data_IF_757409147921
#
_entry.id   IF_757409147921
#
_cell.length_a   1.000
_cell.length_b   1.000
_cell.length_c   1.000
_cell.angle_alpha   90.00
_cell.angle_beta   90.00
_cell.angle_gamma   90.00
#
_symmetry.space_group_name_H-M   'P 1'
#
loop_
_entity.id
_entity.type
_entity.pdbx_description
1 polymer ?
#
# COMPACT_ATOMS: atom_id res chain seq x y z
N UNK A 1 -28.33 -3.04 -12.61
CA UNK A 1 -28.79 -1.53 -12.45
C UNK A 1 -28.07 -0.64 -11.93
N UNK A 2 -27.43 -1.07 -10.90
CA UNK A 2 -26.81 -0.15 -10.16
C UNK A 2 -25.26 -0.42 -10.46
N UNK A 3 -24.78 -1.80 -11.04
CA UNK A 3 -23.79 -2.47 -11.13
C UNK A 3 -22.89 -1.18 -12.91
N UNK A 4 -23.86 -1.58 -14.19
CA UNK A 4 -23.37 -1.03 -15.00
C UNK A 4 -23.32 1.14 -14.84
N UNK A 5 -24.24 1.58 -14.05
CA UNK A 5 -23.76 2.75 -13.76
C UNK A 5 -22.67 3.02 -13.18
N UNK A 6 -22.15 2.00 -12.19
CA UNK A 6 -20.66 2.41 -11.64
C UNK A 6 -19.45 2.24 -12.72
N UNK A 7 -19.81 1.05 -13.20
CA UNK A 7 -18.84 0.86 -14.80
C UNK A 7 -18.71 2.03 -15.81
N UNK A 8 -20.05 2.36 -16.44
CA UNK A 8 -19.90 3.56 -16.99
C UNK A 8 -19.16 5.02 -16.72
N UNK A 9 -19.77 5.75 -14.79
CA UNK A 9 -18.49 6.15 -14.52
C UNK A 9 -17.29 5.95 -14.56
N UNK A 10 -16.34 4.92 -14.05
CA UNK A 10 -15.60 4.22 -14.45
C UNK A 10 -14.50 4.44 -15.27
N UNK A 11 -15.42 4.13 -16.48
CA UNK A 11 -14.84 4.02 -17.98
C UNK A 11 -15.09 5.83 -18.58
N UNK A 12 -15.97 6.33 -18.12
CA UNK A 12 -15.67 7.55 -18.31
C UNK A 12 -14.47 8.66 -17.53
N UNK A 13 -14.57 8.42 -16.20
CA UNK A 13 -13.21 8.46 -15.62
C UNK A 13 -11.69 8.25 -15.77
N UNK A 14 -11.67 7.36 -16.55
CA UNK A 14 -10.40 6.75 -17.38
C UNK A 14 -10.27 7.19 -18.36
N UNK A 15 -11.44 8.05 -19.36
CA UNK A 15 -11.32 8.79 -20.48
C UNK A 15 -10.64 10.08 -20.23
N UNK A 16 -11.33 10.75 -19.35
CA UNK A 16 -11.31 12.15 -18.63
C UNK A 16 -9.43 12.13 -17.84
N UNK A 17 -9.01 10.76 -17.50
CA UNK A 17 -7.65 11.28 -16.74
C UNK A 17 -6.87 10.72 -18.07
N UNK A 18 -7.31 9.53 -19.34
CA UNK A 18 -6.39 10.14 -20.65
C UNK A 18 -6.61 11.28 -21.10
N UNK A 19 -7.85 12.36 -21.44
CA UNK A 19 -7.43 13.16 -21.96
C UNK A 19 -6.81 14.23 -21.02
N UNK A 20 -6.63 14.07 -20.40
CA UNK A 20 -5.36 15.24 -19.39
C UNK A 20 -4.57 14.98 -19.44
N UNK A 21 -4.00 13.61 -19.32
CA UNK A 21 -2.91 13.57 -19.37
C UNK A 21 -2.45 13.37 -21.25
N UNK A 22 -3.35 13.10 -22.01
CA UNK A 22 -3.01 13.84 -23.12
C UNK A 22 -2.90 15.22 -23.94
N UNK A 23 -3.43 16.01 -22.87
CA UNK A 23 -3.34 17.51 -23.09
C UNK A 23 -2.36 18.14 -23.01
N UNK A 24 -1.52 17.86 -21.39
CA UNK A 24 -0.17 18.26 -20.90
C UNK A 24 0.40 17.39 -22.26
N UNK A 25 0.78 16.38 -22.83
CA UNK A 25 1.34 16.07 -23.30
C UNK A 25 1.58 16.90 -24.97
N UNK A 26 0.62 16.98 -25.28
CA UNK A 26 0.07 18.19 -25.82
C UNK A 26 0.97 19.43 -25.38
N UNK A 27 0.68 20.34 -24.51
CA UNK A 27 1.36 21.54 -24.15
C UNK A 27 2.89 21.62 -24.29
N UNK A 28 3.59 20.11 -23.39
CA UNK A 28 4.88 19.72 -23.55
C UNK A 28 5.58 19.69 -25.44
N UNK A 29 4.57 19.26 -25.94
CA UNK A 29 4.93 19.21 -27.68
C UNK A 29 5.23 20.28 -28.27
N UNK A 30 3.71 21.51 -27.98
CA UNK A 30 3.81 22.81 -28.61
C UNK A 30 5.03 23.53 -27.54
N UNK A 31 5.37 23.31 -26.51
CA UNK A 31 6.15 24.32 -26.09
C UNK A 31 8.02 23.92 -26.61
N UNK A 32 7.81 22.32 -27.05
CA UNK A 32 8.82 22.18 -27.70
C UNK A 32 8.82 22.23 -29.32
N UNK A 33 8.08 22.34 -29.80
CA UNK A 33 7.75 23.25 -31.17
C UNK A 33 8.11 24.43 -31.88
N UNK A 34 7.78 25.11 -30.44
CA UNK A 34 7.86 26.68 -30.17
C UNK A 34 9.35 27.11 -29.83
N UNK A 35 10.03 26.32 -29.29
CA UNK A 35 11.75 26.43 -28.77
C UNK A 35 12.60 25.64 -29.27
N UNK A 36 12.05 24.91 -30.33
CA UNK A 36 12.95 23.92 -30.85
C UNK A 36 13.81 22.85 -29.93
N UNK A 37 13.61 22.97 -28.48
CA UNK A 37 14.59 22.22 -27.83
C UNK A 37 13.66 22.68 -26.09
N UNK A 38 13.94 20.88 -25.71
CA UNK A 38 13.09 21.58 -24.03
C UNK A 38 14.03 20.89 -22.66
N UNK A 39 14.46 21.49 -22.05
CA UNK A 39 15.18 21.26 -20.50
C UNK A 39 14.50 20.05 -20.46
N UNK A 40 15.35 19.01 -20.17
CA UNK A 40 14.91 18.07 -18.87
C UNK A 40 14.16 18.01 -17.60
N UNK A 41 14.51 19.55 -17.17
CA UNK A 41 13.47 20.14 -15.63
C UNK A 41 12.61 20.57 -16.39
N UNK A 42 12.11 21.12 -17.63
CA UNK A 42 10.67 21.25 -17.84
C UNK A 42 9.90 20.23 -18.17
N UNK A 43 10.86 19.17 -19.06
CA UNK A 43 9.67 17.84 -19.13
C UNK A 43 9.24 17.40 -17.97
N UNK A 44 10.74 17.30 -16.97
CA UNK A 44 10.28 16.83 -15.35
C UNK A 44 8.99 17.35 -14.51
N UNK A 45 9.10 18.86 -14.39
CA UNK A 45 8.42 19.85 -13.87
C UNK A 45 6.91 19.47 -14.31
N UNK A 46 6.34 19.48 -15.44
CA UNK A 46 5.02 19.01 -16.42
C UNK A 46 4.79 17.46 -16.14
N UNK A 47 5.76 16.59 -15.84
CA UNK A 47 5.82 15.28 -15.93
C UNK A 47 5.36 14.67 -14.71
N UNK A 48 6.24 15.27 -13.73
CA UNK A 48 5.86 15.72 -11.98
C UNK A 48 4.18 15.30 -11.60
N UNK A 49 3.55 15.94 -12.37
CA UNK A 49 1.82 16.35 -11.86
C UNK A 49 0.99 14.96 -12.92
N UNK A 50 1.69 13.94 -13.75
CA UNK A 50 1.12 13.21 -14.36
C UNK A 50 1.50 12.01 -13.69
N UNK A 51 0.89 11.11 -12.85
CA UNK A 51 1.54 9.61 -12.60
C UNK A 51 1.49 8.88 -14.43
N UNK A 52 2.70 9.00 -14.76
CA UNK A 52 2.52 8.03 -16.06
C UNK A 52 4.11 6.95 -15.67
N UNK A 53 3.43 5.82 -15.99
CA UNK A 53 4.46 4.80 -15.58
C UNK A 53 5.74 5.04 -17.01
N UNK A 54 7.01 4.46 -16.31
CA UNK A 54 8.05 4.53 -17.63
C UNK A 54 8.16 4.13 -18.75
N UNK A 55 7.22 2.95 -19.10
CA UNK A 55 7.04 3.11 -20.31
C UNK A 55 6.52 4.32 -21.37
N UNK A 56 5.50 4.70 -20.76
CA UNK A 56 4.57 5.75 -21.41
C UNK A 56 5.92 7.34 -21.56
N UNK A 57 6.47 7.29 -20.30
CA UNK A 57 7.42 8.21 -20.66
C UNK A 57 8.65 8.06 -21.68
N UNK A 58 9.25 7.25 -22.00
CA UNK A 58 10.02 6.36 -23.30
C UNK A 58 9.07 6.65 -24.11
N UNK A 59 8.03 6.27 -24.09
CA UNK A 59 7.57 6.96 -25.93
C UNK A 59 7.29 8.09 -25.78
N UNK A 60 6.88 9.33 -24.78
CA UNK A 60 6.92 10.86 -24.66
C UNK A 60 8.52 11.33 -25.65
N UNK A 61 9.74 10.61 -24.88
CA UNK A 61 11.13 10.71 -25.64
C UNK A 61 10.50 10.78 -26.87
N UNK A 62 10.18 9.00 -27.36
CA UNK A 62 10.22 8.76 -29.16
C UNK A 62 9.65 9.81 -29.30
N UNK A 63 8.78 10.54 -29.25
CA UNK A 63 7.58 11.26 -30.01
C UNK A 63 8.43 12.63 -30.05
N UNK A 64 8.99 13.25 -29.11
CA UNK A 64 9.87 14.79 -28.77
C UNK A 64 10.93 14.14 -29.94
N UNK A 65 11.51 13.22 -30.34
CA UNK A 65 13.03 12.92 -31.06
C UNK A 65 12.10 12.73 -32.21
N UNK A 66 11.63 11.98 -32.70
CA UNK A 66 10.63 11.95 -33.92
C UNK A 66 10.16 13.18 -34.65
N UNK A 67 9.59 14.43 -33.72
CA UNK A 67 9.44 15.52 -33.90
C UNK A 67 10.88 16.70 -34.43
N UNK A 68 11.71 16.20 -34.25
CA UNK A 68 12.57 16.99 -33.89
C UNK A 68 13.09 17.68 -33.18
N UNK A 69 12.41 17.39 -31.60
CA UNK A 69 13.15 18.71 -30.52
C UNK A 69 14.01 17.66 -30.06
N UNK A 70 15.27 18.88 -29.71
CA UNK A 70 16.57 18.44 -29.04
C UNK A 70 16.02 18.80 -27.64
N UNK A 71 16.09 17.61 -26.75
CA UNK A 71 16.36 17.30 -25.36
C UNK A 71 17.56 17.62 -25.00
N UNK A 72 18.05 19.09 -24.56
CA UNK A 72 19.18 19.25 -23.93
C UNK A 72 19.20 19.06 -22.28
N UNK A 73 20.24 18.39 -22.01
CA UNK A 73 20.30 18.45 -20.33
C UNK A 73 21.03 19.99 -19.57
N UNK A 74 20.40 20.26 -19.07
CA UNK A 74 21.45 21.45 -18.30
C UNK A 74 22.93 21.53 -18.39
N UNK A 75 24.02 22.40 -18.81
CA UNK A 75 25.25 22.51 -18.71
C UNK A 75 25.46 22.30 -17.13
N UNK A 76 24.74 22.33 -16.28
CA UNK A 76 25.02 22.25 -14.59
C UNK A 76 24.45 21.37 -14.00
N UNK A 77 23.87 20.18 -15.17
CA UNK A 77 23.38 18.88 -14.41
C UNK A 77 24.83 18.15 -13.70
N UNK A 78 25.97 18.22 -14.76
CA UNK A 78 27.37 17.48 -14.06
C UNK A 78 27.69 18.50 -12.74
N UNK A 79 27.53 19.50 -12.47
CA UNK A 79 27.91 20.15 -11.29
C UNK A 79 27.15 19.95 -10.12
N UNK A 80 25.94 20.32 -10.55
CA UNK A 80 24.48 18.95 -9.41
C UNK A 80 24.36 17.51 -9.13
N UNK A 81 25.04 16.92 -10.38
CA UNK A 81 24.82 15.50 -10.09
C UNK A 81 26.23 15.37 -8.80
N UNK A 82 27.60 16.40 -8.85
CA UNK A 82 28.68 16.41 -8.39
C UNK A 82 29.04 16.49 -6.55
N UNK A 83 28.04 17.73 -6.75
CA UNK A 83 27.62 18.18 -5.53
C UNK A 83 26.50 17.36 -4.53
N UNK A 84 25.35 16.49 -5.88
CA UNK A 84 24.74 16.11 -4.96
C UNK A 84 25.23 14.40 -4.59
N UNK A 85 26.19 14.09 -5.01
CA UNK A 85 27.11 12.87 -4.75
C UNK A 85 27.45 12.82 -3.08
N UNK A 86 27.07 14.23 -2.09
CA UNK A 86 27.80 14.07 -0.39
C UNK A 86 26.76 13.03 0.02
N UNK A 87 27.83 11.81 0.54
CA UNK A 87 27.27 10.83 1.18
C UNK A 87 27.03 11.53 2.41
N UNK A 88 27.23 12.60 2.97
CA UNK A 88 26.67 13.36 4.31
C UNK A 88 25.47 12.60 4.93
N UNK A 89 25.18 12.03 6.19
CA UNK A 89 24.08 11.89 6.78
C UNK A 89 23.26 12.79 6.89
N UNK A 90 21.82 12.79 6.37
CA UNK A 90 20.99 14.02 6.53
C UNK A 90 20.77 14.38 8.11
N UNK A 91 20.75 15.38 8.80
CA UNK A 91 20.27 15.58 10.36
C UNK A 91 18.80 14.60 10.45
N UNK A 92 19.20 14.25 11.91
CA UNK A 92 17.62 13.34 12.37
C UNK A 92 17.94 12.41 12.16
N UNK A 93 18.47 11.43 10.98
CA UNK A 93 18.55 10.09 11.22
C UNK A 93 19.68 9.50 12.47
N UNK A 94 19.32 8.66 12.72
CA UNK A 94 19.96 7.98 14.41
C UNK A 94 20.76 7.16 13.44
N UNK A 95 22.24 7.23 13.31
CA UNK A 95 23.49 6.67 12.90
C UNK A 95 23.86 5.33 13.73
N UNK A 96 23.23 4.26 13.01
CA UNK A 96 22.78 3.26 13.05
C UNK A 96 24.69 2.56 12.40
N UNK A 97 25.38 2.06 13.34
CA UNK A 97 26.74 1.71 12.36
C UNK A 97 26.55 0.64 11.00
N UNK A 98 25.42 0.05 10.76
CA UNK A 98 24.32 -0.17 9.47
C UNK A 98 24.70 0.73 8.39
N UNK A 99 23.93 1.58 8.76
CA UNK A 99 24.07 3.03 7.28
C UNK A 99 25.51 3.75 7.19
N UNK A 100 26.35 3.44 8.22
CA UNK A 100 27.70 4.00 7.89
C UNK A 100 28.62 3.01 7.71
N UNK A 101 28.36 1.65 7.51
CA UNK A 101 29.09 0.83 7.12
C UNK A 101 29.24 0.55 5.31
N UNK A 102 27.60 0.72 5.39
CA UNK A 102 27.38 1.04 3.66
C UNK A 102 27.58 1.89 3.00
N UNK A 103 27.71 3.04 3.48
CA UNK A 103 27.88 4.45 3.01
C UNK A 103 29.28 3.98 2.93
N UNK A 104 30.62 3.60 3.24
CA UNK A 104 31.84 3.34 3.43
C UNK A 104 32.18 2.50 2.76
N UNK A 105 31.21 1.07 2.23
CA UNK A 105 31.67 0.46 1.51
C UNK A 105 31.44 0.44 -0.32
N UNK A 106 30.31 1.95 -0.20
CA UNK A 106 29.47 1.99 -1.70
C UNK A 106 30.84 3.09 -2.17
N UNK A 107 31.60 3.55 -1.12
CA UNK A 107 32.05 4.72 -1.73
C UNK A 107 33.74 4.62 -2.12
N UNK A 108 33.79 3.29 -2.00
CA UNK A 108 35.30 2.17 -2.26
C UNK A 108 34.98 2.22 -4.14
N UNK A 109 34.16 2.04 -4.78
CA UNK A 109 34.24 2.12 -5.84
C UNK A 109 34.15 3.06 -6.76
N UNK A 110 35.19 3.45 -7.74
CA UNK A 110 35.24 4.17 -8.62
C UNK A 110 34.34 5.01 -8.94
N UNK A 111 33.85 6.01 -9.60
CA UNK A 111 32.88 6.49 -10.51
C UNK A 111 33.41 6.11 -12.28
N UNK A 112 32.45 5.79 -12.52
CA UNK A 112 32.71 5.55 -14.07
C UNK A 112 32.97 7.02 -15.08
N UNK A 113 33.47 7.04 -15.93
CA UNK A 113 33.17 7.79 -17.19
C UNK A 113 32.23 7.14 -18.59
N UNK A 114 31.79 8.34 -19.21
CA UNK A 114 30.34 8.16 -20.21
C UNK A 114 31.65 7.27 -21.11
N UNK A 115 32.37 6.51 -21.77
CA UNK A 115 32.83 5.92 -22.49
C UNK A 115 32.85 4.58 -21.41
N UNK A 116 33.47 4.04 -20.35
CA UNK A 116 33.09 3.14 -19.79
C UNK A 116 31.23 2.58 -19.47
N UNK A 117 31.04 3.36 -19.07
CA UNK A 117 29.35 3.55 -19.19
C UNK A 117 28.75 2.80 -20.52
N UNK A 118 29.32 3.35 -21.69
CA UNK A 118 28.40 2.79 -22.99
C UNK A 118 29.44 1.47 -23.19
N UNK A 119 30.16 1.26 -23.10
CA UNK A 119 31.03 -0.25 -22.77
C UNK A 119 30.50 -1.31 -22.30
N UNK A 120 30.36 -0.71 -20.68
CA UNK A 120 29.45 -1.91 -20.36
C UNK A 120 28.21 -1.55 -20.67
N UNK A 121 27.17 -1.05 -21.06
CA UNK A 121 26.32 -1.22 -21.67
C UNK A 121 25.86 -2.37 -22.94
N UNK A 122 26.98 -1.75 -23.69
CA UNK A 122 27.59 -2.89 -25.46
C UNK A 122 27.74 -4.53 -24.45
N UNK A 123 28.55 -4.78 -23.63
CA UNK A 123 28.71 -6.29 -23.22
C UNK A 123 27.21 -6.64 -22.23
N UNK A 124 26.45 -5.73 -21.50
CA UNK A 124 25.31 -5.95 -21.13
C UNK A 124 24.31 -6.73 -21.99
N UNK A 125 24.14 -5.53 -23.17
CA UNK A 125 23.53 -6.35 -24.07
C UNK A 125 24.16 -7.47 -24.79
N UNK A 126 24.97 -7.98 -24.86
CA UNK A 126 25.51 -9.68 -24.98
C UNK A 126 25.17 -10.29 -23.87
N UNK A 127 24.40 -9.90 -22.75
CA UNK A 127 24.59 -10.89 -21.56
C UNK A 127 25.95 -11.15 -20.51
N UNK A 128 26.66 -10.06 -20.85
CA UNK A 128 27.69 -10.09 -19.45
C UNK A 128 26.94 -9.94 -18.25
N UNK A 129 26.75 -10.51 -17.27
CA UNK A 129 26.25 -10.05 -15.61
C UNK A 129 27.25 -9.65 -14.51
N UNK A 130 29.39 -9.93 -15.26
CA UNK A 130 29.91 -8.93 -14.52
C UNK A 130 29.97 -7.73 -14.60
N UNK A 131 29.62 -7.13 -16.16
CA UNK A 131 29.25 -5.54 -16.73
C UNK A 131 28.40 -4.86 -15.98
N UNK A 132 26.62 -5.76 -15.76
CA UNK A 132 25.98 -5.23 -15.16
C UNK A 132 25.97 -5.35 -13.74
N UNK A 133 26.69 -6.28 -13.09
CA UNK A 133 27.40 -5.67 -11.92
C UNK A 133 27.80 -4.84 -11.18
N UNK A 134 28.84 -4.42 -12.19
CA UNK A 134 30.06 -3.05 -12.26
C UNK A 134 28.80 -1.95 -12.79
N UNK A 135 28.40 -1.73 -13.26
CA UNK A 135 27.59 -1.13 -13.81
C UNK A 135 26.57 -0.29 -12.82
N UNK A 136 25.74 -1.53 -11.89
CA UNK A 136 25.07 -0.95 -10.72
C UNK A 136 25.88 -0.73 -9.62
N UNK A 137 27.03 -0.94 -9.36
CA UNK A 137 28.02 -1.19 -7.78
C UNK A 137 28.28 0.29 -8.17
N UNK A 138 28.80 0.71 -9.74
CA UNK A 138 29.27 2.22 -9.35
C UNK A 138 28.12 3.34 -9.22
N UNK A 139 27.16 3.02 -9.48
CA UNK A 139 25.78 3.84 -9.83
C UNK A 139 24.84 3.75 -8.38
N UNK A 140 25.56 3.15 -6.75
CA UNK A 140 24.73 2.93 -5.63
C UNK A 140 25.13 4.08 -4.87
N UNK A 141 25.96 5.30 -5.04
CA UNK A 141 25.97 6.48 -4.85
C UNK A 141 24.53 7.20 -5.36
N UNK A 142 24.30 7.28 -6.42
CA UNK A 142 23.26 8.01 -6.89
C UNK A 142 22.04 7.75 -6.39
N UNK A 143 21.69 6.62 -6.41
CA UNK A 143 20.43 5.74 -5.58
C UNK A 143 20.43 6.87 -3.99
N UNK A 144 21.55 6.92 -3.32
CA UNK A 144 21.89 7.61 -1.95
C UNK A 144 21.34 8.76 -1.67
N UNK A 145 21.80 9.14 -2.93
CA UNK A 145 21.48 11.24 -3.30
C UNK A 145 20.14 11.15 -3.25
N UNK A 146 19.53 10.36 -3.62
CA UNK A 146 17.77 10.33 -4.50
C UNK A 146 17.11 9.48 -3.02
N UNK A 147 17.56 8.28 -2.53
CA UNK A 147 17.04 8.62 -1.01
C UNK A 147 17.07 9.15 0.01
N UNK A 148 17.68 10.40 0.30
CA UNK A 148 18.11 11.38 0.98
C UNK A 148 17.03 12.03 1.21
N UNK A 149 16.37 12.64 -0.22
CA UNK A 149 15.34 13.27 -0.12
C UNK A 149 14.01 12.90 0.28
N UNK A 150 13.79 11.53 0.72
CA UNK A 150 12.51 10.81 1.36
C UNK A 150 13.15 10.46 2.80
N UNK A 151 13.51 10.88 2.99
CA UNK A 151 14.14 10.64 4.01
C UNK A 151 12.58 11.12 5.33
N UNK A 152 12.01 10.87 6.48
CA UNK A 152 11.30 11.01 7.54
C UNK A 152 9.63 10.66 6.76
N UNK A 153 9.84 9.91 5.70
CA UNK A 153 8.21 10.04 4.96
C UNK A 153 7.61 8.21 5.37
N UNK A 154 7.84 7.71 6.72
CA UNK A 154 7.54 6.26 7.18
C UNK A 154 8.36 5.32 7.03
N UNK A 155 9.46 5.49 6.46
CA UNK A 155 10.31 4.25 5.94
C UNK A 155 11.78 4.60 6.52
N UNK A 156 12.42 3.67 6.87
CA UNK A 156 14.06 4.14 7.43
C UNK A 156 14.74 4.36 6.23
N UNK A 157 15.58 4.70 6.46
CA UNK A 157 16.60 4.87 5.17
C UNK A 157 17.49 4.41 4.67
N UNK A 158 17.90 3.45 5.26
CA UNK A 158 18.24 1.76 4.96
C UNK A 158 17.30 1.20 3.93
N UNK A 159 16.21 1.30 4.23
CA UNK A 159 14.98 0.39 3.47
C UNK A 159 14.50 1.46 2.29
N UNK A 160 14.81 2.56 2.03
CA UNK A 160 14.28 3.95 0.73
C UNK A 160 15.50 3.47 0.02
N UNK A 161 17.09 3.04 0.32
CA UNK A 161 18.32 3.12 0.02
C UNK A 161 17.54 1.31 -1.08
N UNK A 162 17.04 0.10 -0.52
CA UNK A 162 16.97 -0.79 -0.78
C UNK A 162 16.12 -0.95 -2.11
N UNK A 163 15.37 -0.75 -1.97
CA UNK A 163 14.04 0.07 -2.94
C UNK A 163 14.78 0.45 -3.76
N UNK A 164 15.32 1.74 -3.84
CA UNK A 164 15.94 2.36 -4.99
C UNK A 164 16.68 1.41 -5.39
N UNK A 165 17.70 0.72 -4.52
CA UNK A 165 18.42 -0.37 -5.58
C UNK A 165 17.99 -1.48 -6.46
N UNK A 166 16.81 -1.77 -6.04
CA UNK A 166 16.29 -2.86 -6.72
C UNK A 166 15.18 -1.75 -8.28
N UNK A 167 14.96 -0.29 -8.41
CA UNK A 167 15.12 0.52 -9.18
C UNK A 167 16.12 0.62 -10.43
N UNK A 168 17.37 1.01 -9.23
CA UNK A 168 18.28 0.42 -10.02
C UNK A 168 18.59 -0.39 -11.07
N UNK A 169 18.83 -1.71 -10.46
CA UNK A 169 18.91 -2.88 -11.62
C UNK A 169 17.93 -2.86 -12.39
N UNK A 170 16.75 -2.47 -12.40
CA UNK A 170 15.48 -2.33 -13.58
C UNK A 170 15.96 -1.28 -14.52
N UNK A 171 16.22 -0.47 -14.13
CA UNK A 171 17.24 0.42 -15.24
C UNK A 171 18.41 -0.36 -15.62
N UNK A 172 19.75 -0.58 -15.29
CA UNK A 172 20.41 -1.10 -16.08
C UNK A 172 20.28 -2.33 -16.89
N UNK A 173 18.79 -3.12 -16.37
CA UNK A 173 18.61 -3.91 -17.25
C UNK A 173 17.68 -3.84 -18.36
N UNK A 174 16.97 -2.13 -18.45
CA UNK A 174 16.60 -1.89 -20.12
C UNK A 174 17.27 -0.19 -20.71
N UNK A 175 18.45 -0.26 -19.85
CA UNK A 175 19.21 1.24 -20.27
C UNK A 175 20.19 0.86 -22.06
N UNK A 176 19.23 1.72 -22.63
CA UNK A 176 19.57 1.90 -24.02
C UNK A 176 20.36 2.91 -24.69
N UNK A 177 22.34 2.55 -24.33
CA UNK A 177 23.07 3.76 -24.88
C UNK A 177 22.99 4.22 -26.07
N UNK A 178 22.18 3.86 -27.03
CA UNK A 178 22.14 4.26 -27.97
C UNK A 178 21.12 5.70 -28.26
N UNK A 179 20.28 6.03 -27.72
CA UNK A 179 19.18 6.90 -27.11
C UNK A 179 20.47 8.35 -27.07
N UNK A 180 21.53 7.97 -26.80
CA UNK A 180 22.54 9.48 -26.81
C UNK A 180 22.85 10.05 -24.87
N UNK A 181 21.68 9.76 -24.08
CA UNK A 181 21.40 9.76 -22.81
C UNK A 181 22.40 9.34 -21.71
N UNK A 182 22.83 9.71 -20.67
CA UNK A 182 23.99 9.73 -19.40
C UNK A 182 23.14 8.76 -18.44
N UNK A 183 23.86 6.80 -18.39
CA UNK A 183 22.85 6.33 -17.83
C UNK A 183 22.32 6.89 -16.36
N UNK A 184 22.39 7.92 -15.18
CA UNK A 184 22.51 8.28 -14.59
C UNK A 184 21.00 9.04 -14.67
N UNK A 185 20.84 10.32 -15.91
CA UNK A 185 19.24 10.81 -16.30
C UNK A 185 18.02 9.55 -16.35
N UNK A 186 18.50 8.27 -16.82
CA UNK A 186 17.58 7.26 -16.92
C UNK A 186 17.14 6.57 -16.13
N UNK A 187 18.37 6.08 -14.80
CA UNK A 187 17.93 5.75 -13.79
C UNK A 187 17.58 6.49 -12.68
N UNK A 188 18.01 7.92 -12.63
CA UNK A 188 16.81 8.47 -11.70
C UNK A 188 15.23 8.20 -11.71
N UNK A 189 14.68 8.03 -12.42
CA UNK A 189 13.45 7.79 -13.06
C UNK A 189 13.20 6.08 -12.13
N UNK A 190 13.87 5.70 -12.54
CA UNK A 190 13.62 3.98 -12.13
C UNK A 190 14.13 4.19 -10.13
N UNK A 191 14.71 4.82 -9.91
CA UNK A 191 15.11 4.62 -8.64
C UNK A 191 14.18 5.40 -8.29
N UNK A 192 13.51 6.70 -8.55
CA UNK A 192 12.41 7.37 -7.91
C UNK A 192 11.22 6.66 -7.74
N UNK A 193 11.00 5.95 -9.37
CA UNK A 193 9.53 5.86 -8.83
C UNK A 193 9.75 3.99 -8.33
N UNK A 194 10.57 3.57 -7.96
CA UNK A 194 11.12 2.26 -7.19
C UNK A 194 10.42 2.59 -5.55
N UNK A 195 11.35 3.86 -5.21
CA UNK A 195 11.13 4.87 -3.72
C UNK A 195 9.71 5.16 -3.04
N UNK A 196 8.91 5.66 -4.38
CA UNK A 196 7.89 6.21 -4.27
C UNK A 196 6.70 5.42 -3.61
N UNK A 197 6.76 4.40 -4.96
CA UNK A 197 6.28 3.20 -4.70
C UNK A 197 6.09 2.58 -3.65
N UNK A 198 7.58 2.31 -3.21
CA UNK A 198 7.49 1.54 -2.08
C UNK A 198 7.17 2.18 -0.91
N UNK A 199 7.21 3.43 -0.95
CA UNK A 199 6.95 4.62 0.32
C UNK A 199 5.39 4.47 0.47
N UNK A 200 4.52 4.16 -0.84
CA UNK A 200 3.44 4.32 -0.91
C UNK A 200 2.42 2.81 -0.27
N UNK A 201 3.47 2.05 -0.75
CA UNK A 201 2.59 0.34 -0.21
C UNK A 201 3.37 -0.18 1.22
N UNK A 202 4.34 0.82 1.67
CA UNK A 202 5.01 0.31 3.03
C UNK A 202 5.25 0.95 4.07
N UNK A 203 4.73 2.48 3.97
CA UNK A 203 5.32 3.40 4.93
C UNK A 203 4.25 3.51 5.81
N UNK A 204 2.80 2.91 6.00
CA UNK A 204 1.80 3.15 6.91
C UNK A 204 1.41 1.22 7.34
N UNK A 205 1.30 1.56 8.63
CA UNK A 205 1.08 0.59 9.54
C UNK A 205 0.11 -0.11 8.89
N UNK A 206 -1.05 0.19 8.59
CA UNK A 206 -2.20 -0.06 8.17
C UNK A 206 -2.05 0.49 6.66
N UNK A 207 -1.89 -0.68 6.10
CA UNK A 207 -1.50 -0.57 3.72
C UNK A 207 -3.06 -0.12 3.64
N UNK A 208 -2.61 1.14 2.57
CA UNK A 208 -4.10 2.08 1.91
C UNK A 208 -2.92 1.27 0.42
N UNK A 209 -4.11 1.10 -0.85
CA UNK A 209 -4.05 1.28 -2.15
C UNK A 209 -3.26 2.23 -2.90
N UNK A 210 -2.08 2.11 -3.80
CA UNK A 210 -1.42 2.95 -4.76
C UNK A 210 -2.47 4.08 -4.65
N UNK A 211 -3.59 3.98 -5.35
CA UNK A 211 -4.30 5.17 -5.62
C UNK A 211 -4.95 6.09 -5.09
N UNK A 212 -4.80 5.34 -3.72
CA UNK A 212 -5.76 6.32 -2.40
C UNK A 212 -4.70 6.76 -1.87
N UNK A 213 -3.49 6.72 -1.73
CA UNK A 213 -2.26 7.31 -1.42
C UNK A 213 -1.90 8.88 -2.47
N UNK A 214 -2.18 8.31 -3.59
CA UNK A 214 -2.36 9.38 -4.54
C UNK A 214 -3.33 10.49 -4.74
N UNK A 215 -4.34 9.81 -4.18
CA UNK A 215 -5.45 10.89 -4.12
C UNK A 215 -5.37 11.45 -2.61
N UNK A 216 -4.93 11.10 -1.96
CA UNK A 216 -4.57 11.80 -0.36
C UNK A 216 -3.94 12.79 -0.92
N UNK A 217 -2.45 12.26 -1.61
CA UNK A 217 -1.19 13.28 -1.64
C UNK A 217 -1.84 14.54 -2.48
N UNK A 218 -2.74 14.48 -3.44
CA UNK A 218 -3.34 15.50 -4.08
C UNK A 218 -4.31 16.14 -3.43
N UNK A 219 -4.98 15.68 -2.47
CA UNK A 219 -5.65 16.51 -1.48
C UNK A 219 -5.11 17.28 -0.42
N UNK A 220 -4.01 16.66 0.05
CA UNK A 220 -2.72 17.19 0.60
C UNK A 220 -2.35 18.64 0.20
N UNK A 221 -2.00 18.70 -1.28
CA UNK A 221 -1.45 19.61 -2.06
C UNK A 221 -2.76 20.77 -2.27
N UNK A 222 -3.57 19.92 -2.51
CA UNK A 222 -5.14 21.13 -2.37
C UNK A 222 -5.01 21.79 -1.58
N UNK A 223 -5.29 21.18 -0.13
CA UNK A 223 -5.14 21.91 0.96
C UNK A 223 -4.65 22.91 1.29
N UNK A 224 -3.48 22.38 1.38
CA UNK A 224 -1.66 23.88 1.12
C UNK A 224 -2.34 24.89 0.63
N UNK A 225 -2.57 24.85 -1.14
CA UNK A 225 -2.73 24.96 -2.09
C UNK A 225 -3.84 26.70 -1.36
N UNK A 226 -5.23 25.70 -1.06
CA UNK A 226 -6.07 26.46 -0.81
C UNK A 226 -5.85 27.17 1.07
N UNK A 227 -4.90 27.06 2.04
CA UNK A 227 -4.52 27.39 2.91
C UNK A 227 -3.38 28.96 2.90
N UNK A 228 -2.59 28.42 1.64
CA UNK A 228 -1.94 30.07 1.39
C UNK A 228 -3.41 31.18 0.42
N UNK A 229 -4.02 30.58 -0.12
CA UNK A 229 -4.97 31.37 -0.80
C UNK A 229 -5.99 32.33 0.28
N UNK A 230 -6.78 31.36 1.31
CA UNK A 230 -7.81 31.88 2.19
C UNK A 230 -7.08 32.31 3.68
N UNK A 231 -5.95 31.64 3.89
CA UNK A 231 -5.02 32.57 5.14
C UNK A 231 -5.65 31.61 6.44
N UNK A 232 -6.58 30.32 6.10
CA UNK A 232 -7.41 29.98 7.06
C UNK A 232 -7.30 28.09 6.23
N UNK A 233 -7.59 27.35 7.49
CA UNK A 233 -7.72 25.68 6.86
C UNK A 233 -8.92 25.90 6.19
N UNK A 234 -9.35 25.42 4.84
CA UNK A 234 -10.03 24.93 4.21
C UNK A 234 -11.35 24.06 4.55
N UNK A 235 -12.55 24.05 4.10
CA UNK A 235 -13.70 23.50 4.96
C UNK A 235 -13.81 22.45 3.63
N UNK A 236 -14.13 21.45 3.83
CA UNK A 236 -14.43 19.82 3.42
C UNK A 236 -15.09 20.43 1.67
N UNK A 237 -15.73 21.65 1.50
CA UNK A 237 -17.18 22.04 0.60
C UNK A 237 -15.92 22.82 -0.22
N UNK A 238 -14.84 23.34 -0.02
CA UNK A 238 -13.70 24.23 -0.76
C UNK A 238 -13.02 23.32 -1.13
N UNK A 239 -12.64 22.36 -1.13
CA UNK A 239 -11.82 21.55 -1.23
C UNK A 239 -12.67 20.46 -2.06
N UNK A 240 -13.85 19.91 -2.09
CA UNK A 240 -14.74 19.73 -2.91
C UNK A 240 -14.70 20.70 -4.53
N UNK A 241 -14.86 21.51 -4.36
CA UNK A 241 -14.90 22.39 -5.64
C UNK A 241 -13.47 22.11 -6.23
N UNK A 242 -12.02 22.46 -5.56
CA UNK A 242 -10.88 22.04 -6.26
C UNK A 242 -10.84 20.41 -6.86
N UNK A 243 -10.75 19.22 -6.17
CA UNK A 243 -11.10 18.44 -6.32
C UNK A 243 -12.13 18.03 -7.26
N UNK A 244 -13.06 18.24 -7.79
CA UNK A 244 -13.98 17.95 -8.32
C UNK A 244 -14.66 16.51 -7.98
N UNK A 245 -15.04 16.62 -6.14
CA UNK A 245 -15.35 15.42 -5.68
C UNK A 245 -16.26 15.76 -4.81
N UNK A 246 -17.20 14.66 -4.65
CA UNK A 246 -18.68 15.00 -3.19
C UNK A 246 -17.52 15.14 -2.17
N UNK A 247 -18.45 16.08 -1.57
CA UNK A 247 -17.91 16.29 -0.41
C UNK A 247 -17.90 15.18 0.83
N UNK A 248 -18.68 14.53 0.89
CA UNK A 248 -18.82 13.25 1.50
C UNK A 248 -17.77 12.12 0.90
N UNK A 249 -16.87 12.32 0.17
CA UNK A 249 -15.95 11.61 -0.73
C UNK A 249 -14.79 12.61 -0.02
N UNK A 250 -14.95 13.80 0.14
CA UNK A 250 -13.68 14.40 0.64
C UNK A 250 -13.24 13.59 2.13
N UNK A 251 -14.46 14.27 2.89
CA UNK A 251 -14.46 13.68 4.41
C UNK A 251 -13.78 11.99 4.68
N UNK A 252 -14.32 10.98 4.09
CA UNK A 252 -14.21 10.17 3.78
C UNK A 252 -12.17 9.67 3.74
N UNK A 253 -11.81 10.35 2.60
CA UNK A 253 -10.57 10.69 2.48
C UNK A 253 -9.64 11.36 3.07
N UNK A 254 -10.19 12.29 3.71
CA UNK A 254 -9.21 13.03 5.19
C UNK A 254 -9.46 11.83 6.27
N UNK A 255 -10.17 11.09 6.73
CA UNK A 255 -10.50 10.42 7.58
C UNK A 255 -10.13 9.00 7.08
N UNK A 256 -8.95 8.61 6.15
CA UNK A 256 -8.27 7.42 5.87
C UNK A 256 -7.10 7.51 5.90
N UNK A 257 -6.55 9.36 5.59
CA UNK A 257 -5.70 9.76 5.85
C UNK A 257 -5.05 9.88 6.84
N UNK A 258 -6.00 9.93 8.30
CA UNK A 258 -5.35 9.77 9.50
C UNK A 258 -4.82 8.59 9.74
N UNK A 259 -3.00 9.05 10.66
CA UNK A 259 -2.15 7.85 10.87
C UNK A 259 -2.68 7.09 12.62
N UNK A 260 -2.94 5.86 13.27
CA UNK A 260 -3.34 5.43 13.67
C UNK A 260 -2.36 5.83 14.98
N UNK A 261 -3.25 5.90 16.71
CA UNK A 261 -1.95 6.23 17.15
C UNK A 261 -1.49 5.58 18.32
N UNK A 262 -0.47 5.62 18.94
CA UNK A 262 -0.30 4.05 19.53
C UNK A 262 -0.62 3.99 21.04
N UNK A 263 -1.08 2.79 21.07
CA UNK A 263 -1.45 2.73 22.53
C UNK A 263 -0.39 2.79 23.62
N UNK A 264 0.58 2.43 23.30
CA UNK A 264 1.54 3.44 24.51
C UNK A 264 1.79 5.03 24.51
N UNK A 265 0.68 5.32 23.93
CA UNK A 265 0.19 6.59 24.32
C UNK A 265 0.65 7.15 25.50
N UNK A 266 1.89 7.69 26.61
CA UNK A 266 1.51 8.29 28.02
C UNK A 266 0.01 9.21 27.64
N UNK A 267 -0.73 9.32 28.84
CA UNK A 267 -2.01 10.29 29.23
C UNK A 267 -2.05 11.16 30.61
N UNK A 268 -1.53 11.59 30.71
CA UNK A 268 -1.65 13.05 32.02
C UNK A 268 -0.14 13.35 32.35
N UNK A 269 0.46 13.70 33.59
CA UNK A 269 1.32 14.22 33.89
C UNK A 269 2.45 13.39 34.38
N UNK A 270 1.88 11.92 35.42
CA UNK A 270 2.48 11.21 35.52
C UNK A 270 2.55 9.70 34.27
N UNK A 271 3.78 9.48 33.88
CA UNK A 271 4.02 8.65 32.54
C UNK A 271 3.42 6.81 33.18
N UNK A 272 2.34 6.86 34.45
CA UNK A 272 2.20 5.52 34.72
C UNK A 272 1.06 4.78 33.51
N UNK A 273 -0.06 5.98 32.95
CA UNK A 273 -0.79 5.48 32.55
C UNK A 273 -0.79 5.81 30.78
N UNK A 274 -1.08 4.85 30.18
CA UNK A 274 -1.40 4.56 29.02
C UNK A 274 -2.58 4.88 28.17
N UNK A 275 -3.10 5.22 27.38
CA UNK A 275 -3.91 5.22 26.32
C UNK A 275 -4.82 3.99 26.24
N UNK A 276 -3.88 2.93 26.30
CA UNK A 276 -4.38 1.44 26.17
C UNK A 276 -5.18 0.78 27.32
N UNK A 277 -4.75 1.47 28.28
CA UNK A 277 -4.96 0.71 29.52
C UNK A 277 -7.00 1.60 30.02
N UNK A 278 -7.34 2.26 29.04
CA UNK A 278 -8.84 3.09 29.37
C UNK A 278 -9.52 2.46 27.68
N UNK A 279 -8.89 1.82 27.36
CA UNK A 279 -9.51 0.71 26.09
C UNK A 279 -10.07 -0.50 26.49
N UNK A 280 -11.68 -0.58 26.90
CA UNK A 280 -12.36 -1.69 27.36
C UNK A 280 -12.07 -2.75 26.85
N UNK A 281 -11.95 -3.79 26.85
CA UNK A 281 -12.39 -5.29 25.97
C UNK A 281 -13.45 -5.82 25.57
N UNK A 282 -14.70 -5.23 24.44
CA UNK A 282 -15.83 -5.35 24.32
C UNK A 282 -16.07 -7.39 24.09
N UNK A 283 -14.94 -7.97 23.79
CA UNK A 283 -15.00 -9.22 23.89
C UNK A 283 -14.86 -9.98 24.79
N UNK A 284 -14.27 -9.80 26.05
CA UNK A 284 -14.54 -10.08 27.74
C UNK A 284 -16.09 -10.70 27.65
N UNK A 285 -15.98 -11.14 28.52
CA UNK A 285 -17.36 -11.83 28.91
C UNK A 285 -17.36 -11.31 30.77
N UNK A 286 -18.33 -9.99 31.08
CA UNK A 286 -18.34 -10.11 32.51
C UNK A 286 -18.42 -11.51 32.79
N UNK A 287 -17.36 -11.43 34.29
CA UNK A 287 -17.62 -12.52 35.28
C UNK A 287 -19.11 -13.25 35.21
N UNK A 288 -19.68 -12.56 35.46
CA UNK A 288 -21.54 -13.06 35.92
C UNK A 288 -22.11 -13.62 34.83
N UNK A 289 -21.98 -12.90 33.53
CA UNK A 289 -22.07 -13.67 32.25
C UNK A 289 -21.42 -14.85 31.59
N UNK A 290 -19.80 -15.10 31.98
CA UNK A 290 -19.49 -16.34 31.76
C UNK A 290 -19.80 -17.42 32.93
N UNK A 291 -20.28 -16.92 33.95
CA UNK A 291 -20.68 -17.75 34.91
C UNK A 291 -22.12 -18.84 34.32
N UNK A 292 -23.09 -17.50 34.09
CA UNK A 292 -24.20 -17.89 33.33
C UNK A 292 -24.07 -18.60 32.20
N UNK A 293 -23.50 -18.36 31.20
CA UNK A 293 -23.42 -19.72 29.93
C UNK A 293 -22.32 -20.31 30.58
N UNK A 294 -21.73 -20.51 31.80
CA UNK A 294 -21.37 -22.24 32.16
C UNK A 294 -22.39 -23.36 32.78
N UNK A 295 -23.11 -22.47 33.46
CA UNK A 295 -24.39 -22.68 34.00
C UNK A 295 -25.53 -23.47 33.12
N UNK A 296 -25.51 -22.16 31.66
CA UNK A 296 -26.64 -22.80 30.90
C UNK A 296 -25.94 -24.00 30.30
N UNK A 297 -24.50 -23.94 30.01
CA UNK A 297 -24.22 -25.27 29.18
C UNK A 297 -24.31 -26.84 30.20
N UNK A 298 -24.21 -26.60 31.50
CA UNK A 298 -24.01 -27.47 32.41
C UNK A 298 -25.48 -28.26 32.34
N UNK A 299 -26.26 -27.18 32.23
CA UNK A 299 -28.34 -27.34 32.33
C UNK A 299 -28.64 -27.95 30.98
N UNK A 300 -28.21 -27.34 29.97
CA UNK A 300 -27.89 -28.18 28.72
C UNK A 300 -27.79 -29.60 27.94
N UNK A 301 -26.46 -29.97 28.92
CA UNK A 301 -25.47 -31.43 29.22
C UNK A 301 -27.13 -31.94 30.11
N UNK A 302 -27.07 -31.74 31.07
CA UNK A 302 -28.27 -32.21 31.91
C UNK A 302 -29.45 -33.00 30.96
N UNK A 303 -30.24 -31.44 29.90
CA UNK A 303 -31.59 -32.08 29.05
C UNK A 303 -30.94 -33.02 28.02
N UNK A 304 -30.03 -32.84 27.60
CA UNK A 304 -29.25 -33.68 26.59
C UNK A 304 -29.38 -35.33 27.45
N UNK A 305 -29.04 -35.62 28.40
CA UNK A 305 -28.53 -36.85 28.69
C UNK A 305 -30.16 -37.53 28.80
N UNK A 306 -31.13 -36.92 29.15
CA UNK A 306 -32.61 -37.68 29.38
C UNK A 306 -33.14 -37.77 27.95
N UNK A 307 -32.13 -37.56 26.66
CA UNK A 307 -32.75 -38.29 25.22
C UNK A 307 -31.68 -39.55 24.93
N UNK A 308 -31.98 -40.63 24.22
CA UNK A 308 -31.71 -41.57 23.63
C UNK A 308 -29.99 -41.63 23.46
N UNK A 309 -29.08 -42.18 24.12
CA UNK A 309 -27.96 -41.62 23.14
C UNK A 309 -27.41 -41.94 21.84
N UNK A 310 -28.62 -42.23 21.30
CA UNK A 310 -27.80 -41.88 19.34
C UNK A 310 -29.16 -40.44 19.43
N UNK A 311 -30.04 -39.83 19.69
CA UNK A 311 -30.41 -38.97 19.84
C UNK A 311 -29.36 -37.70 20.54
N UNK A 312 -28.91 -37.71 21.04
CA UNK A 312 -28.47 -36.96 21.94
C UNK A 312 -26.85 -36.75 21.08
N UNK A 313 -25.83 -37.69 20.85
CA UNK A 313 -25.02 -38.27 19.90
C UNK A 313 -24.94 -37.05 18.60
N UNK A 314 -26.41 -37.33 17.89
CA UNK A 314 -26.88 -36.74 17.12
C UNK A 314 -26.51 -35.18 16.85
N UNK A 315 -27.57 -34.71 17.85
CA UNK A 315 -27.42 -33.09 18.35
C UNK A 315 -26.33 -32.70 18.64
N UNK A 316 -25.33 -33.29 19.51
CA UNK A 316 -23.92 -32.69 19.96
C UNK A 316 -23.01 -32.86 18.78
N UNK A 317 -23.09 -33.45 17.98
CA UNK A 317 -21.77 -33.38 16.34
C UNK A 317 -22.94 -32.20 15.60
N UNK A 318 -24.29 -32.12 15.27
CA UNK A 318 -24.59 -31.41 14.65
C UNK A 318 -24.50 -29.89 14.95
N UNK A 319 -24.78 -29.68 16.14
CA UNK A 319 -24.58 -28.38 16.89
C UNK A 319 -23.11 -27.84 17.25
N UNK A 320 -22.28 -28.67 17.02
CA UNK A 320 -20.80 -28.82 17.57
C UNK A 320 -20.79 -28.38 19.18
N UNK A 321 -21.39 -28.95 19.84
CA UNK A 321 -21.08 -28.79 21.39
C UNK A 321 -20.47 -29.21 22.29
N UNK A 322 -19.42 -29.89 21.51
CA UNK A 322 -18.23 -30.98 21.85
C UNK A 322 -17.03 -29.92 21.32
N UNK A 323 -16.95 -30.24 19.96
CA UNK A 323 -15.57 -29.05 19.65
C UNK A 323 -15.84 -27.77 18.74
N UNK A 324 -17.32 -26.93 18.99
CA UNK A 324 -17.09 -25.80 18.41
C UNK A 324 -17.53 -25.83 17.03
N UNK A 325 -17.58 -27.28 15.99
CA UNK A 325 -17.72 -27.23 15.04
C UNK A 325 -18.66 -27.61 14.09
N UNK A 326 -19.96 -27.02 14.35
CA UNK A 326 -21.37 -27.36 13.44
C UNK A 326 -20.82 -28.35 12.55
N UNK A 327 -21.79 -29.61 12.53
CA UNK A 327 -21.72 -30.62 11.24
C UNK A 327 -23.10 -30.43 10.33
N UNK A 328 -22.87 -30.92 9.19
CA UNK A 328 -23.96 -30.88 8.06
C UNK A 328 -24.72 -32.69 8.20
N UNK A 329 -25.87 -32.41 8.22
CA UNK A 329 -26.39 -33.91 8.23
C UNK A 329 -25.84 -35.04 7.68
N UNK A 330 -25.07 -34.46 6.01
CA UNK A 330 -24.62 -35.60 5.60
C UNK A 330 -22.96 -35.94 6.25
N UNK A 331 -22.20 -35.54 6.73
CA UNK A 331 -21.12 -35.35 7.70
C UNK A 331 -21.98 -36.41 8.74
N UNK A 332 -23.09 -35.45 9.58
CA UNK A 332 -23.23 -36.70 10.47
C UNK A 332 -23.65 -37.96 10.14
N UNK A 333 -24.35 -38.00 8.92
CA UNK A 333 -25.16 -39.28 7.70
C UNK A 333 -24.03 -40.08 8.21
N UNK A 334 -23.09 -40.06 7.83
CA UNK A 334 -21.23 -40.83 6.94
C UNK A 334 -20.74 -41.36 8.56
N UNK A 335 -21.04 -40.23 9.72
CA UNK A 335 -20.41 -41.05 10.76
C UNK A 335 -21.16 -41.73 11.96
N UNK A 336 -22.44 -42.14 11.56
CA UNK A 336 -23.45 -43.15 12.11
C UNK A 336 -23.75 -44.24 10.83
N UNK A 337 -23.01 -44.06 9.68
CA UNK A 337 -23.17 -44.82 8.79
C UNK A 337 -24.81 -44.77 8.10
N UNK A 338 -25.58 -43.66 8.03
CA UNK A 338 -26.85 -43.91 7.84
C UNK A 338 -27.47 -42.75 6.63
N UNK A 339 -28.23 -42.56 6.35
CA UNK A 339 -29.06 -41.52 5.31
C UNK A 339 -29.06 -40.37 5.54
N UNK A 340 -28.84 -38.72 5.01
CA UNK A 340 -28.38 -37.47 5.18
C UNK A 340 -30.59 -37.74 5.72
N UNK A 341 -31.73 -38.15 5.42
CA UNK A 341 -32.52 -37.94 5.57
C UNK A 341 -33.31 -38.65 6.78
N UNK A 342 -32.51 -39.84 7.19
CA UNK A 342 -32.54 -40.52 8.25
C UNK A 342 -31.94 -39.51 9.66
N UNK A 343 -30.55 -39.28 9.54
CA UNK A 343 -30.59 -38.21 10.63
C UNK A 343 -31.19 -37.00 10.74
N UNK A 344 -31.87 -36.55 9.45
CA UNK A 344 -33.07 -35.68 9.80
C UNK A 344 -34.18 -35.99 10.50
N UNK A 345 -34.44 -37.00 10.37
CA UNK A 345 -35.85 -37.44 11.17
C UNK A 345 -35.31 -37.45 12.65
N UNK A 346 -34.12 -38.41 13.36
CA UNK A 346 -33.82 -38.23 14.44
C UNK A 346 -33.32 -36.82 15.09
N UNK A 347 -32.96 -35.85 14.38
CA UNK A 347 -33.15 -34.64 14.73
C UNK A 347 -34.11 -33.87 15.21
N UNK A 348 -35.36 -34.34 14.30
CA UNK A 348 -36.49 -33.63 14.31
C UNK A 348 -37.30 -33.98 15.59
N UNK A 349 -36.85 -35.46 15.45
CA UNK A 349 -37.32 -36.13 16.32
C UNK A 349 -36.73 -35.75 18.09
N UNK A 350 -35.62 -35.45 18.23
CA UNK A 350 -34.65 -35.49 19.37
C UNK A 350 -35.44 -34.07 19.92
N UNK A 351 -35.19 -32.99 18.96
CA UNK A 351 -35.42 -31.63 19.19
C UNK A 351 -37.10 -31.10 19.27
N UNK A 352 -38.26 -32.32 19.02
CA UNK A 352 -39.80 -32.36 19.58
C UNK A 352 -39.77 -32.95 20.76
N UNK A 353 -38.82 -33.81 21.55
CA UNK A 353 -38.52 -34.37 22.53
C UNK A 353 -37.99 -33.38 23.78
N UNK A 354 -37.18 -32.57 23.32
CA UNK A 354 -36.51 -31.60 24.14
C UNK A 354 -37.54 -30.32 24.22
N UNK A 355 -38.67 -29.98 23.68
CA UNK A 355 -39.93 -28.80 22.96
C UNK A 355 -40.86 -29.29 24.19
N UNK A 356 -40.85 -30.32 24.98
CA UNK A 356 -41.83 -30.80 26.08
C UNK A 356 -41.64 -29.56 26.96
N UNK A 357 -42.99 -29.99 27.54
CA UNK A 357 -42.58 -28.77 29.35
C UNK A 357 -41.71 -29.05 30.05
N UNK A 358 -41.74 -30.12 30.32
CA UNK A 358 -41.01 -30.77 31.62
C UNK A 358 -38.81 -31.06 31.28
N UNK A 359 -38.83 -30.21 30.22
CA UNK A 359 -37.26 -30.10 29.49
C UNK A 359 -37.36 -28.82 29.51
N UNK A 360 -38.07 -28.36 28.65
CA UNK A 360 -37.96 -26.66 28.19
C UNK A 360 -37.88 -25.90 29.26
N UNK A 361 -38.77 -25.68 30.33
CA UNK A 361 -38.83 -25.55 31.72
C UNK A 361 -37.41 -25.08 32.03
N UNK A 362 -36.65 -25.87 31.99
CA UNK A 362 -35.40 -26.04 32.72
C UNK A 362 -34.52 -25.18 31.94
N UNK A 363 -34.61 -24.71 30.69
CA UNK A 363 -33.79 -23.81 29.82
C UNK A 363 -34.33 -22.52 29.73
N UNK A 364 -35.52 -22.07 30.04
CA UNK A 364 -36.44 -20.94 30.15
C UNK A 364 -35.89 -19.68 30.61
N UNK A 365 -35.32 -20.34 31.88
CA UNK A 365 -34.16 -18.70 32.90
C UNK A 365 -33.24 -18.58 32.15
N UNK A 366 -32.66 -19.19 30.30
CA UNK A 366 -31.49 -18.82 30.04
C UNK A 366 -32.12 -17.76 28.79
N UNK A 367 -33.04 -18.12 28.44
CA UNK A 367 -33.73 -17.39 26.97
C UNK A 367 -34.23 -15.91 26.99
N UNK A 368 -33.56 -15.22 28.07
CA UNK A 368 -34.38 -13.73 28.41
C UNK A 368 -33.31 -12.69 28.55
#
# INVERSE_FOLDING_TARGET
MLDEKTKAKQVKKENEDRSNKMNIVKNLLDKGKKNGTLTYKEIMDELENIDLGPEQIEKIYEVLESMGIEVIGEPNAEEEVEEELDLTIPEGIAIDDPVRMYLKEIGKVPLLSSEEEIDLANRIEQGDQRAKKKLAEANLRLVVSIAKRYVGRGMLFLDLIQEGNLGLIKAVEKFDYRKGFKFSTYATWWIRQAITRAIADQARTIRIPVHMVETINKLIRVQRQLLQELGRDPFPEEISKVMDLPVDKVREIQKIAQEPVSLETPIGEEEDSHLGDFIPDDDALAPAEAAAFTMLKEQLINVLDTLTPREEKVLRLRFGLDDGRARTLEEVGKEFNVTRERIRQIEAKALRKLRHPSRSKKLKDYLD
#
